data_IF_485970712369
#
_entry.id   IF_485970712369
#
_cell.length_a   1.000
_cell.length_b   1.000
_cell.length_c   1.000
_cell.angle_alpha   90.00
_cell.angle_beta   90.00
_cell.angle_gamma   90.00
#
_symmetry.space_group_name_H-M   'P 1'
#
loop_
_entity.id
_entity.type
_entity.pdbx_description
1 polymer ?
#
# COMPACT_ATOMS: atom_id res chain seq x y z
N UNK A 1 -0.57 -11.34 21.40
CA UNK A 1 0.61 -11.02 21.36
C UNK A 1 0.84 -10.18 21.57
N UNK A 2 1.82 -9.09 22.78
CA UNK A 2 1.67 -7.70 22.73
C UNK A 2 3.32 -7.17 21.90
N UNK A 3 3.33 -6.57 21.39
CA UNK A 3 4.55 -5.79 20.47
C UNK A 3 5.17 -4.72 21.78
N UNK A 4 6.21 -5.22 21.62
CA UNK A 4 7.48 -4.53 22.65
C UNK A 4 9.12 -4.15 21.90
N UNK A 5 9.28 -2.69 21.66
CA UNK A 5 10.23 -2.67 20.57
C UNK A 5 10.07 -0.71 21.00
N UNK A 6 11.63 -0.28 20.64
CA UNK A 6 11.80 0.76 20.84
C UNK A 6 11.37 1.47 19.34
N UNK A 7 11.54 2.80 19.20
CA UNK A 7 11.05 3.52 17.74
C UNK A 7 12.35 3.36 16.82
N UNK A 8 13.92 3.53 17.44
CA UNK A 8 14.81 3.28 16.36
C UNK A 8 14.50 1.46 16.29
N UNK A 9 14.31 0.80 17.36
CA UNK A 9 14.23 -0.67 16.76
C UNK A 9 13.21 -0.78 15.57
N UNK A 10 12.08 -0.04 15.47
CA UNK A 10 10.92 -0.35 14.47
C UNK A 10 11.42 0.20 13.15
N UNK A 11 11.59 1.49 13.33
CA UNK A 11 12.53 2.22 11.79
C UNK A 11 13.32 1.25 11.52
N UNK A 12 14.55 0.89 12.18
CA UNK A 12 15.97 0.25 11.70
C UNK A 12 15.08 -1.35 11.10
N UNK A 13 14.00 -2.15 11.65
CA UNK A 13 13.05 -3.07 11.25
C UNK A 13 12.24 -2.78 9.79
N UNK A 14 12.18 -1.55 9.71
CA UNK A 14 10.97 -1.24 8.93
C UNK A 14 12.44 -1.54 7.19
N UNK A 15 13.22 -0.80 7.69
CA UNK A 15 14.51 -0.41 6.38
C UNK A 15 14.87 -2.09 6.19
N UNK A 16 15.38 -2.65 7.08
CA UNK A 16 15.95 -4.01 6.48
C UNK A 16 14.50 -5.02 5.99
N UNK A 17 13.24 -4.65 6.66
CA UNK A 17 12.20 -5.36 5.75
C UNK A 17 12.39 -4.87 4.41
N UNK A 18 12.62 -3.49 4.52
CA UNK A 18 12.25 -2.75 2.89
C UNK A 18 14.01 -3.58 1.77
N UNK A 19 15.10 -3.39 2.60
CA UNK A 19 15.87 -3.89 1.84
C UNK A 19 15.94 -5.66 1.12
N UNK A 20 15.86 -6.29 2.24
CA UNK A 20 15.16 -7.45 2.19
C UNK A 20 14.47 -7.62 0.95
N UNK A 21 13.39 -6.93 1.32
CA UNK A 21 12.31 -7.08 -0.21
C UNK A 21 12.60 -7.30 -1.20
N UNK A 22 13.75 -6.10 -1.40
CA UNK A 22 14.07 -5.55 -3.24
C UNK A 22 15.57 -6.50 -3.07
N UNK A 23 16.15 -6.57 -2.09
CA UNK A 23 17.37 -7.58 -2.92
C UNK A 23 16.56 -9.37 -2.80
N UNK A 24 15.67 -9.90 -2.54
CA UNK A 24 15.26 -10.90 -3.37
C UNK A 24 14.70 -10.83 -4.13
N UNK A 25 14.23 -9.69 -5.00
CA UNK A 25 14.08 -9.05 -6.51
C UNK A 25 15.43 -9.57 -7.21
N UNK A 26 16.50 -9.18 -6.66
CA UNK A 26 17.79 -9.26 -7.82
C UNK A 26 18.92 -10.59 -7.22
N UNK A 27 18.41 -11.77 -6.51
CA UNK A 27 19.20 -12.86 -6.05
C UNK A 27 19.28 -13.65 -8.05
N UNK A 28 20.61 -13.77 -8.24
CA UNK A 28 20.21 -14.30 -9.66
C UNK A 28 19.89 -13.75 -10.46
N UNK A 29 20.15 -12.35 -10.81
CA UNK A 29 19.56 -11.17 -11.83
C UNK A 29 20.38 -11.19 -12.99
N UNK A 30 20.36 -11.25 -13.78
CA UNK A 30 20.64 -11.24 -15.09
C UNK A 30 20.46 -10.24 -15.93
N UNK A 31 21.17 -9.86 -16.32
CA UNK A 31 20.88 -8.28 -16.92
C UNK A 31 20.56 -8.54 -18.62
N UNK A 32 20.99 -9.22 -19.05
CA UNK A 32 21.12 -9.71 -20.44
C UNK A 32 19.58 -10.22 -20.79
N UNK A 33 18.96 -10.69 -19.53
CA UNK A 33 17.29 -11.42 -19.83
C UNK A 33 16.07 -10.03 -19.25
N UNK A 34 15.38 -10.23 -20.19
CA UNK A 34 14.55 -9.26 -20.39
C UNK A 34 13.66 -9.79 -18.71
N UNK A 35 13.21 -8.82 -17.92
CA UNK A 35 12.19 -9.04 -16.00
C UNK A 35 10.86 -9.84 -16.60
N UNK A 36 10.26 -9.82 -18.14
CA UNK A 36 9.08 -9.69 -18.45
C UNK A 36 9.26 -11.66 -19.26
N UNK A 37 10.61 -12.24 -19.17
CA UNK A 37 10.70 -13.66 -19.60
C UNK A 37 9.83 -14.35 -18.45
N UNK A 38 9.29 -15.63 -18.75
CA UNK A 38 7.93 -15.92 -17.84
C UNK A 38 9.10 -16.86 -16.71
N UNK A 39 10.32 -17.32 -16.92
CA UNK A 39 11.05 -17.98 -15.92
C UNK A 39 11.45 -17.37 -14.96
N UNK A 40 12.01 -15.55 -15.33
CA UNK A 40 12.13 -14.45 -14.51
C UNK A 40 11.05 -14.23 -13.36
N UNK A 41 9.86 -14.30 -14.03
CA UNK A 41 8.79 -13.71 -13.06
C UNK A 41 8.27 -15.04 -12.37
N UNK A 42 7.96 -16.24 -12.56
CA UNK A 42 8.21 -17.26 -11.71
C UNK A 42 9.18 -17.39 -10.24
N UNK A 43 10.29 -17.07 -10.84
CA UNK A 43 12.02 -17.53 -9.95
C UNK A 43 11.23 -16.00 -9.10
N UNK A 44 11.16 -14.92 -9.67
CA UNK A 44 10.91 -13.72 -8.29
C UNK A 44 9.53 -13.79 -7.90
N UNK A 45 8.37 -14.23 -8.47
CA UNK A 45 7.09 -14.79 -7.57
C UNK A 45 7.18 -15.97 -6.40
N UNK A 46 8.06 -16.57 -6.38
CA UNK A 46 8.68 -17.49 -5.55
C UNK A 46 9.18 -16.94 -4.45
N UNK A 47 10.08 -16.00 -4.73
CA UNK A 47 11.04 -15.28 -3.90
C UNK A 47 10.40 -14.29 -2.93
N UNK A 48 9.18 -13.82 -3.85
CA UNK A 48 8.48 -12.07 -3.05
C UNK A 48 7.91 -12.93 -2.46
N UNK A 49 7.33 -14.04 -2.52
CA UNK A 49 6.12 -14.97 -1.79
C UNK A 49 6.95 -15.47 -0.30
N UNK A 50 7.77 -16.02 -0.39
CA UNK A 50 8.58 -16.59 0.45
C UNK A 50 9.73 -15.62 1.81
N UNK A 51 9.43 -14.28 1.02
CA UNK A 51 9.76 -13.23 1.46
C UNK A 51 8.57 -12.25 2.53
N UNK A 52 7.07 -12.62 1.76
CA UNK A 52 5.84 -12.18 2.59
C UNK A 52 5.70 -13.05 3.28
N UNK A 53 5.72 -14.77 3.31
CA UNK A 53 5.56 -15.42 4.55
C UNK A 53 6.72 -15.19 5.30
N UNK A 54 7.90 -14.91 5.40
CA UNK A 54 8.81 -15.11 6.29
C UNK A 54 8.65 -13.26 6.95
N UNK A 55 8.08 -12.38 6.48
CA UNK A 55 8.16 -10.80 7.02
C UNK A 55 7.03 -10.88 8.43
N UNK A 56 6.20 -11.57 8.31
CA UNK A 56 5.35 -11.84 9.51
C UNK A 56 6.41 -12.13 11.01
N UNK A 57 7.47 -12.77 11.01
CA UNK A 57 8.69 -13.36 11.77
C UNK A 57 9.18 -11.83 12.44
N UNK A 58 8.95 -10.59 11.85
CA UNK A 58 9.67 -9.61 12.11
C UNK A 58 8.73 -9.06 13.74
N UNK A 59 7.03 -9.03 13.56
CA UNK A 59 6.42 -8.65 14.49
C UNK A 59 6.79 -10.10 15.73
N UNK A 60 7.00 -10.95 15.63
CA UNK A 60 7.20 -12.56 16.43
C UNK A 60 8.38 -12.02 17.10
N UNK A 61 9.59 -11.65 16.54
CA UNK A 61 10.68 -11.48 16.86
C UNK A 61 10.49 -9.81 18.32
N UNK A 62 9.95 -9.17 18.14
CA UNK A 62 9.13 -8.09 18.94
C UNK A 62 8.14 -8.23 19.81
N UNK A 63 7.88 -9.90 19.68
CA UNK A 63 6.97 -9.71 20.68
C UNK A 63 7.15 -9.68 22.20
N UNK A 64 6.15 -9.38 23.34
CA UNK A 64 6.55 -9.45 24.31
C UNK A 64 6.91 -10.67 25.24
N UNK A 65 8.14 -11.00 26.25
CA UNK A 65 8.04 -11.92 26.95
C UNK A 65 6.80 -12.44 27.48
N UNK A 66 6.10 -13.72 27.78
CA UNK A 66 5.11 -14.14 28.50
C UNK A 66 5.62 -13.81 30.07
N UNK A 67 4.27 -12.73 30.68
CA UNK A 67 4.66 -12.04 32.11
C UNK A 67 5.61 -10.82 31.56
N UNK A 68 6.00 -10.45 30.79
CA UNK A 68 6.42 -8.72 30.80
C UNK A 68 5.39 -7.88 31.77
N UNK A 69 5.83 -6.85 32.68
CA UNK A 69 5.34 -5.98 33.18
C UNK A 69 4.95 -5.04 32.49
N UNK A 70 3.27 -4.33 33.27
CA UNK A 70 2.29 -3.39 32.60
C UNK A 70 3.17 -1.98 32.48
N UNK A 71 3.33 -1.81 31.24
CA UNK A 71 4.19 -0.48 31.12
C UNK A 71 5.22 -0.89 30.60
N UNK A 72 5.92 -1.81 30.67
CA UNK A 72 7.43 -2.15 29.54
C UNK A 72 6.98 -1.72 28.29
N UNK A 73 6.68 -1.74 27.32
CA UNK A 73 6.01 -1.91 25.88
C UNK A 73 5.15 -0.24 25.67
N UNK A 74 5.91 0.40 24.67
CA UNK A 74 4.95 1.85 23.96
C UNK A 74 3.36 1.87 24.15
N UNK A 75 3.10 0.54 23.64
CA UNK A 75 1.26 0.51 23.45
C UNK A 75 1.28 -1.10 24.27
N UNK A 76 -0.02 -0.74 25.04
CA UNK A 76 -0.49 -2.15 25.88
C UNK A 76 -1.67 -2.89 24.97
N UNK A 77 -0.92 -3.78 24.33
CA UNK A 77 -2.59 -3.87 23.07
C UNK A 77 -1.71 -5.24 22.51
N UNK A 78 -2.97 -5.91 23.23
CA UNK A 78 -2.73 -7.76 23.35
C UNK A 78 -3.58 -8.28 21.86
N UNK A 79 -2.89 -8.62 20.95
CA UNK A 79 -4.11 -8.71 20.03
C UNK A 79 -3.27 -10.47 18.98
N UNK A 80 -4.28 -11.00 18.63
CA UNK A 80 -3.83 -11.98 18.01
C UNK A 80 -2.50 -11.58 16.94
N UNK A 81 -1.33 -12.67 15.97
CA UNK A 81 -0.78 -11.56 15.05
C UNK A 81 -1.68 -11.66 13.72
N UNK A 82 -2.89 -12.50 13.78
CA UNK A 82 -3.89 -11.98 12.52
C UNK A 82 -4.85 -11.01 12.61
N UNK A 83 -4.70 -10.42 13.67
CA UNK A 83 -4.99 -8.87 14.25
C UNK A 83 -4.10 -7.94 13.51
N UNK A 84 -2.81 -7.81 14.13
CA UNK A 84 -2.02 -7.11 13.39
C UNK A 84 -1.48 -7.26 11.73
N UNK A 85 -1.72 -8.11 11.10
CA UNK A 85 -1.58 -8.54 9.74
C UNK A 85 -3.06 -8.27 9.38
N UNK A 86 -3.98 -7.68 9.79
CA UNK A 86 -5.48 -7.57 9.47
C UNK A 86 -5.94 -8.73 8.58
N UNK A 87 -5.89 -9.65 9.01
CA UNK A 87 -6.32 -11.13 7.68
C UNK A 87 -7.75 -11.63 8.05
N UNK A 88 -8.36 -10.70 8.92
CA UNK A 88 -9.90 -11.06 9.25
C UNK A 88 -10.48 -10.55 8.25
N UNK A 89 -11.78 -11.58 7.22
CA UNK A 89 -12.46 -11.41 6.27
C UNK A 89 -13.93 -11.47 6.60
N UNK A 90 -14.28 -10.62 7.58
CA UNK A 90 -15.67 -10.49 7.84
C UNK A 90 -16.88 -9.18 7.02
N UNK A 91 -17.94 -9.11 6.91
CA UNK A 91 -18.38 -8.44 6.57
C UNK A 91 -17.83 -7.13 6.14
N UNK A 92 -17.60 -6.79 7.69
CA UNK A 92 -16.76 -5.09 7.91
C UNK A 92 -15.84 -4.88 7.38
N UNK A 93 -14.65 -6.04 7.09
CA UNK A 93 -14.06 -6.11 5.99
C UNK A 93 -14.24 -5.59 4.04
N UNK A 94 -14.88 -6.39 3.81
CA UNK A 94 -16.01 -6.45 2.86
C UNK A 94 -15.90 -4.82 2.46
N UNK A 95 -16.93 -4.10 3.40
CA UNK A 95 -17.65 -3.05 3.07
C UNK A 95 -16.47 -1.95 2.91
N UNK A 96 -15.56 -1.84 3.85
CA UNK A 96 -14.31 -1.13 3.98
C UNK A 96 -13.39 -1.41 2.72
N UNK A 97 -13.20 -2.59 1.62
CA UNK A 97 -13.07 -2.71 0.90
C UNK A 97 -13.42 -2.01 -0.59
N UNK A 98 -15.02 -2.36 -0.40
CA UNK A 98 -16.00 -1.58 -1.30
C UNK A 98 -15.63 0.30 -1.14
N UNK A 99 -15.96 0.45 -0.11
CA UNK A 99 -14.90 1.73 0.16
C UNK A 99 -14.11 2.29 0.04
N UNK A 100 -13.24 1.92 0.20
CA UNK A 100 -11.71 2.13 -0.59
C UNK A 100 -11.71 1.73 -1.78
N UNK A 101 -12.16 1.19 -2.54
CA UNK A 101 -12.39 1.11 -4.29
C UNK A 101 -13.12 2.45 -4.45
N UNK A 102 -14.00 2.95 -3.76
CA UNK A 102 -15.09 3.52 -4.18
C UNK A 102 -14.10 4.98 -3.99
N UNK A 103 -13.47 5.27 -2.97
CA UNK A 103 -12.69 6.37 -2.35
C UNK A 103 -11.66 6.82 -4.04
N UNK A 104 -10.98 5.17 -3.81
CA UNK A 104 -9.73 5.23 -5.08
C UNK A 104 -10.45 5.39 -6.90
N UNK A 105 -12.16 4.99 -6.69
CA UNK A 105 -12.37 5.50 -8.31
C UNK A 105 -12.68 6.88 -8.42
N UNK A 106 -13.16 7.57 -7.08
CA UNK A 106 -13.16 9.39 -7.21
C UNK A 106 -11.92 9.73 -6.87
N UNK A 107 -10.53 9.43 -6.74
CA UNK A 107 -9.51 9.42 -7.45
C UNK A 107 -9.08 9.53 -8.99
N UNK A 108 -9.36 8.47 -9.35
CA UNK A 108 -9.18 8.14 -10.58
C UNK A 108 -11.11 8.64 -11.50
N UNK A 109 -11.55 9.69 -11.06
CA UNK A 109 -12.62 9.98 -11.39
C UNK A 109 -12.89 10.71 -13.56
N UNK A 110 -11.28 11.34 -13.09
CA UNK A 110 -10.85 12.30 -14.59
C UNK A 110 -10.98 11.01 -15.57
N UNK A 111 -9.32 10.04 -15.07
CA UNK A 111 -9.48 8.83 -16.38
C UNK A 111 -10.96 8.18 -16.58
N UNK A 112 -11.30 7.43 -16.03
CA UNK A 112 -12.95 6.77 -15.80
C UNK A 112 -13.90 7.74 -16.65
N UNK A 113 -13.82 8.78 -16.76
CA UNK A 113 -14.63 10.07 -17.72
C UNK A 113 -14.54 10.12 -19.16
N UNK A 114 -12.93 10.03 -19.23
CA UNK A 114 -12.70 9.96 -20.59
C UNK A 114 -12.16 8.75 -21.18
N UNK A 115 -12.48 7.36 -20.19
CA UNK A 115 -12.23 6.42 -21.15
C UNK A 115 -13.84 6.25 -21.17
N UNK A 116 -14.27 5.66 -22.74
CA UNK A 116 -15.05 4.81 -23.14
C UNK A 116 -15.53 3.48 -22.80
N UNK A 117 -16.53 2.71 -23.53
CA UNK A 117 -16.71 1.62 -23.86
C UNK A 117 -15.78 0.55 -24.13
N UNK A 118 -15.47 1.30 -25.41
CA UNK A 118 -14.56 0.23 -26.49
C UNK A 118 -12.52 0.54 -25.68
N UNK A 119 -12.47 1.59 -25.35
CA UNK A 119 -10.94 1.78 -24.57
C UNK A 119 -11.07 0.98 -23.70
N UNK A 120 -12.45 0.37 -22.51
CA UNK A 120 -12.69 -0.39 -21.36
C UNK A 120 -12.31 -1.46 -21.73
N UNK A 121 -13.46 -1.93 -22.89
CA UNK A 121 -13.25 -3.24 -23.30
C UNK A 121 -11.96 -3.42 -24.01
N UNK A 122 -11.11 -2.92 -24.52
CA UNK A 122 -9.43 -3.16 -24.71
C UNK A 122 -8.77 -3.35 -23.62
N UNK A 123 -8.34 -2.38 -22.33
CA UNK A 123 -8.07 -2.36 -21.60
C UNK A 123 -8.26 -3.70 -20.42
N UNK A 124 -9.60 -4.35 -20.68
CA UNK A 124 -10.11 -5.48 -19.72
C UNK A 124 -9.95 -6.71 -20.28
N UNK A 125 -9.84 -7.06 -21.89
CA UNK A 125 -9.33 -8.20 -23.09
C UNK A 125 -7.13 -8.02 -22.24
N UNK A 126 -6.69 -6.83 -22.41
CA UNK A 126 -5.70 -6.82 -22.37
C UNK A 126 -5.16 -7.41 -20.68
N UNK A 127 -5.92 -6.12 -19.81
CA UNK A 127 -5.47 -6.78 -18.36
C UNK A 127 -5.85 -7.99 -17.66
N UNK A 128 -6.79 -8.39 -17.98
CA UNK A 128 -7.79 -9.34 -17.32
C UNK A 128 -7.24 -10.85 -17.92
N UNK A 129 -6.42 -10.93 -18.69
CA UNK A 129 -6.18 -11.99 -19.50
C UNK A 129 -5.07 -12.93 -18.91
N UNK A 130 -4.92 -14.42 -18.78
CA UNK A 130 -4.43 -14.84 -17.42
C UNK A 130 -3.05 -15.06 -17.96
N UNK A 131 -2.67 -13.92 -17.94
CA UNK A 131 -0.95 -14.01 -18.00
C UNK A 131 -0.07 -14.05 -16.94
N UNK A 132 1.03 -14.51 -16.65
CA UNK A 132 2.13 -13.70 -15.79
C UNK A 132 1.94 -12.68 -15.27
N UNK A 133 2.46 -11.99 -16.30
CA UNK A 133 2.40 -10.20 -16.10
C UNK A 133 1.56 -10.07 -15.80
N UNK A 134 0.35 -9.94 -15.81
CA UNK A 134 -1.32 -9.70 -15.72
C UNK A 134 -1.38 -10.09 -13.81
N UNK A 135 -1.24 -11.23 -13.56
CA UNK A 135 -1.07 -11.91 -12.49
C UNK A 135 0.01 -11.36 -11.39
N UNK A 136 0.89 -10.86 -11.87
CA UNK A 136 2.28 -10.06 -11.45
C UNK A 136 1.80 -8.85 -10.92
N UNK A 137 1.44 -8.07 -11.92
CA UNK A 137 0.54 -6.78 -11.91
C UNK A 137 -0.77 -6.26 -11.24
N UNK A 138 -1.47 -7.06 -11.02
CA UNK A 138 -3.27 -7.31 -10.20
C UNK A 138 -3.30 -7.97 -9.02
N UNK A 139 -2.16 -8.90 -9.22
CA UNK A 139 -2.61 -10.03 -7.88
C UNK A 139 -1.38 -9.72 -6.92
N UNK A 140 0.08 -10.38 -7.70
CA UNK A 140 0.89 -10.85 -7.13
C UNK A 140 1.44 -9.42 -6.42
N UNK A 141 2.27 -8.21 -6.68
CA UNK A 141 2.80 -7.65 -6.52
C UNK A 141 2.14 -6.44 -6.12
N UNK A 142 0.96 -6.48 -5.71
CA UNK A 142 -0.17 -5.24 -5.01
C UNK A 142 -0.21 -6.43 -3.35
N UNK A 143 -0.27 -7.56 -3.77
CA UNK A 143 -0.68 -8.40 -2.35
C UNK A 143 0.57 -8.16 -1.55
N UNK A 144 1.48 -8.94 -2.09
CA UNK A 144 3.02 -8.96 -1.62
C UNK A 144 3.58 -7.75 -0.84
N UNK A 145 3.27 -6.74 -1.78
CA UNK A 145 4.07 -5.49 -1.29
C UNK A 145 2.65 -4.86 0.00
N UNK A 146 1.21 -4.89 -0.18
CA UNK A 146 0.67 -5.06 1.21
C UNK A 146 0.94 -5.71 2.40
N UNK A 147 1.35 -6.57 2.17
CA UNK A 147 1.77 -7.73 3.44
C UNK A 147 2.89 -7.19 3.87
N UNK A 148 3.77 -6.89 2.97
CA UNK A 148 5.35 -6.51 4.16
C UNK A 148 5.38 -5.04 4.27
N UNK A 149 5.26 -3.88 3.37
CA UNK A 149 4.81 -2.65 3.54
C UNK A 149 3.63 -1.88 4.33
N UNK A 150 2.65 -3.05 4.79
CA UNK A 150 1.30 -2.21 5.13
C UNK A 150 1.29 -3.05 6.81
N UNK A 151 0.93 -4.52 6.67
CA UNK A 151 1.03 -5.75 7.30
C UNK A 151 1.58 -6.34 8.41
N UNK A 152 2.99 -5.80 8.01
CA UNK A 152 4.34 -5.71 9.17
C UNK A 152 4.61 -4.40 9.69
N UNK A 153 5.11 -3.91 8.21
CA UNK A 153 5.96 -1.99 8.84
C UNK A 153 5.10 -1.73 10.12
N UNK A 154 3.95 -0.85 9.49
CA UNK A 154 2.96 0.15 10.39
C UNK A 154 2.49 -0.61 11.45
N UNK A 155 2.30 -1.76 12.08
CA UNK A 155 2.43 -2.73 13.13
C UNK A 155 3.29 -2.15 14.15
N UNK A 156 4.76 -2.55 13.64
CA UNK A 156 5.56 -2.09 14.40
C UNK A 156 6.14 -0.87 14.14
N UNK A 157 5.51 0.09 13.56
CA UNK A 157 5.85 1.57 13.96
C UNK A 157 4.82 1.81 15.02
N UNK A 158 3.86 1.43 14.57
CA UNK A 158 2.49 1.73 15.96
C UNK A 158 3.05 1.30 17.01
N UNK A 159 3.05 0.32 17.05
CA UNK A 159 3.55 -0.61 18.45
C UNK A 159 4.67 0.05 19.66
N UNK A 160 5.28 0.51 18.40
CA UNK A 160 6.98 1.08 18.88
C UNK A 160 6.29 3.05 19.48
N UNK A 161 5.01 3.36 19.60
CA UNK A 161 4.72 4.33 20.07
C UNK A 161 4.74 5.88 19.02
N UNK A 162 4.83 5.33 17.81
CA UNK A 162 4.74 6.30 16.89
C UNK A 162 2.88 6.40 16.78
N UNK A 163 2.59 8.09 16.07
CA UNK A 163 1.04 7.98 16.30
C UNK A 163 0.73 7.70 14.99
N UNK A 164 -0.51 7.39 14.78
CA UNK A 164 -0.91 6.69 13.14
C UNK A 164 -0.21 7.64 12.24
N UNK A 165 -0.39 8.62 12.23
CA UNK A 165 0.12 9.60 11.14
C UNK A 165 1.56 9.75 11.15
N UNK A 166 2.53 9.52 11.78
CA UNK A 166 3.78 9.53 11.74
C UNK A 166 4.31 8.06 11.23
N UNK A 167 3.49 6.94 11.77
CA UNK A 167 3.33 5.64 11.60
C UNK A 167 3.09 5.46 9.60
N UNK A 168 2.15 6.26 9.37
CA UNK A 168 1.64 6.50 7.64
C UNK A 168 2.65 7.04 6.69
N UNK A 169 3.37 8.42 7.77
CA UNK A 169 4.74 8.90 7.08
C UNK A 169 5.42 8.39 6.75
N UNK A 170 6.18 7.55 7.76
CA UNK A 170 7.68 6.40 7.67
C UNK A 170 7.54 5.61 6.62
N UNK A 171 6.05 4.77 6.80
CA UNK A 171 5.46 3.60 6.36
C UNK A 171 5.72 4.00 4.50
N UNK A 172 5.61 5.46 4.13
CA UNK A 172 5.05 6.37 2.56
C UNK A 172 6.56 5.88 2.15
N UNK A 173 7.64 6.94 3.32
CA UNK A 173 8.97 7.26 3.21
C UNK A 173 9.53 5.52 2.40
N UNK A 174 9.68 4.86 3.24
CA UNK A 174 10.29 3.51 3.54
C UNK A 174 9.81 2.90 1.42
N UNK A 175 8.09 2.57 1.98
CA UNK A 175 7.82 2.56 0.16
C UNK A 175 8.31 2.84 -0.77
N UNK A 176 8.22 4.37 -0.60
CA UNK A 176 8.67 5.01 -1.80
C UNK A 176 10.29 4.73 -2.25
N UNK A 177 11.27 4.30 -1.33
CA UNK A 177 12.91 4.27 -1.41
C UNK A 177 12.89 2.57 -1.80
N UNK A 178 12.26 1.94 -1.82
CA UNK A 178 11.86 0.46 -2.08
C UNK A 178 12.15 0.70 -3.95
N UNK A 179 11.15 1.77 -4.08
CA UNK A 179 11.32 1.48 -5.87
C UNK A 179 12.22 2.22 -6.51
N UNK A 180 13.18 2.80 -5.56
CA UNK A 180 14.32 3.33 -6.23
C UNK A 180 15.36 2.47 -6.71
N UNK A 181 14.80 1.25 -6.54
CA UNK A 181 15.77 0.09 -7.41
C UNK A 181 15.53 0.30 -8.71
N UNK A 182 14.60 0.98 -9.32
CA UNK A 182 14.32 0.36 -11.13
C UNK A 182 15.12 1.58 -11.79
N UNK A 183 15.82 2.53 -11.30
CA UNK A 183 17.09 3.22 -11.64
C UNK A 183 17.93 1.97 -12.18
N UNK A 184 18.08 1.06 -11.91
CA UNK A 184 18.76 0.24 -12.09
C UNK A 184 18.30 -0.73 -13.14
N UNK A 185 17.05 -1.40 -12.87
CA UNK A 185 16.29 -1.94 -13.35
C UNK A 185 15.44 -1.22 -15.06
N UNK A 186 15.70 -0.15 -14.79
CA UNK A 186 15.40 0.79 -16.27
C UNK A 186 16.09 1.72 -16.54
N UNK A 187 17.22 1.64 -16.18
CA UNK A 187 18.59 2.87 -16.70
C UNK A 187 17.20 4.24 -16.74
N UNK A 188 16.84 4.65 -15.67
CA UNK A 188 16.20 5.65 -15.57
C UNK A 188 17.06 6.97 -15.06
N UNK A 189 16.51 8.25 -15.62
CA UNK A 189 17.09 9.48 -15.34
C UNK A 189 16.87 9.98 -13.40
N UNK A 190 17.57 10.67 -13.23
CA UNK A 190 17.55 10.98 -11.35
C UNK A 190 16.07 11.48 -11.39
N UNK A 191 15.62 12.42 -12.03
CA UNK A 191 14.18 13.28 -12.44
C UNK A 191 13.42 11.77 -12.33
N UNK A 192 13.03 11.04 -13.12
CA UNK A 192 12.49 9.93 -13.07
C UNK A 192 12.18 9.43 -12.00
N UNK A 193 13.31 9.35 -11.37
CA UNK A 193 13.78 8.22 -9.90
C UNK A 193 12.74 8.94 -8.75
N UNK A 194 13.28 10.53 -9.22
CA UNK A 194 12.16 11.14 -7.84
C UNK A 194 11.08 11.07 -7.70
N UNK A 195 10.43 11.67 -9.77
CA UNK A 195 9.38 11.42 -9.85
C UNK A 195 8.38 10.12 -9.39
N UNK A 196 9.11 9.29 -9.81
CA UNK A 196 8.74 7.87 -9.01
C UNK A 196 8.83 7.85 -7.83
N UNK A 197 9.19 7.91 -6.77
CA UNK A 197 9.61 7.85 -5.79
C UNK A 197 8.62 8.60 -4.76
N UNK A 198 8.24 9.93 -5.77
CA UNK A 198 6.92 10.66 -5.14
C UNK A 198 5.96 10.02 -4.96
N UNK A 199 5.75 9.59 -6.19
CA UNK A 199 4.22 8.96 -6.65
C UNK A 199 4.16 7.96 -5.95
N UNK A 200 4.89 7.04 -5.87
CA UNK A 200 5.05 6.05 -4.98
C UNK A 200 5.02 5.95 -3.31
N UNK A 201 5.47 7.09 -2.72
CA UNK A 201 5.24 7.60 -1.53
C UNK A 201 4.22 8.03 -1.22
N UNK A 202 3.74 8.83 -2.18
CA UNK A 202 1.91 8.99 -2.02
C UNK A 202 0.96 8.49 -2.30
N UNK A 203 1.39 7.38 -2.87
CA UNK A 203 0.25 5.88 -2.52
C UNK A 203 1.37 5.27 -1.44
N UNK A 204 1.85 5.16 -1.19
CA UNK A 204 2.24 4.28 -0.36
C UNK A 204 1.30 4.55 1.58
N UNK A 205 1.68 6.36 1.23
CA UNK A 205 0.34 6.93 2.20
C UNK A 205 -0.58 6.53 2.63
N UNK A 206 -1.30 6.90 1.24
CA UNK A 206 -2.76 6.50 1.35
C UNK A 206 -3.11 5.13 1.29
N UNK A 207 -1.95 4.13 1.35
CA UNK A 207 -2.42 3.15 1.29
C UNK A 207 -2.48 2.36 2.78
N UNK A 208 -1.48 2.83 3.50
CA UNK A 208 -0.69 2.57 4.77
C UNK A 208 -2.14 3.30 5.60
N UNK A 209 -2.37 4.43 5.19
CA UNK A 209 -3.81 4.91 5.70
C UNK A 209 -5.23 4.26 5.68
N UNK A 210 -5.00 3.85 4.86
CA UNK A 210 -6.29 2.51 4.30
C UNK A 210 -6.34 1.72 5.73
N UNK A 211 -5.00 0.88 5.71
CA UNK A 211 -4.57 -0.15 6.51
C UNK A 211 -4.69 0.53 7.88
N UNK A 212 -4.14 1.78 8.09
CA UNK A 212 -4.13 1.75 9.91
C UNK A 212 -5.64 1.62 10.22
N UNK A 213 -6.50 2.97 9.18
CA UNK A 213 -8.44 2.89 9.79
C UNK A 213 -9.08 1.81 9.73
N UNK A 214 -8.67 0.66 8.72
CA UNK A 214 -9.85 -0.05 8.84
C UNK A 214 -8.81 -1.21 9.56
N UNK A 215 -7.61 -1.41 10.16
CA UNK A 215 -6.83 -2.75 10.45
C UNK A 215 -6.92 -3.67 9.54
N UNK A 216 -7.59 -3.90 8.15
CA UNK A 216 -7.73 -5.10 7.35
C UNK A 216 -6.28 -5.19 6.48
N UNK A 217 -5.93 -5.97 5.81
CA UNK A 217 -5.43 -6.02 4.43
C UNK A 217 -6.17 -5.88 3.35
N UNK A 218 -7.35 -6.08 3.21
CA UNK A 218 -8.19 -6.49 1.82
C UNK A 218 -8.55 -4.51 1.53
N UNK A 219 -8.63 -4.24 1.91
CA UNK A 219 -9.04 -2.72 1.79
C UNK A 219 -7.53 -2.04 1.14
N UNK A 220 -6.56 -2.21 1.46
CA UNK A 220 -5.46 -1.18 0.59
C UNK A 220 -4.60 -2.05 -0.90
N UNK A 221 -5.38 -3.43 -0.66
CA UNK A 221 -4.96 -4.40 -1.44
C UNK A 221 -5.84 -4.34 -3.02
N UNK A 222 -6.96 -4.22 -2.57
CA UNK A 222 -8.09 -3.47 -3.74
C UNK A 222 -7.68 -2.21 -4.10
N UNK A 223 -7.50 -1.14 -3.30
CA UNK A 223 -7.00 0.51 -4.05
C UNK A 223 -5.69 -0.35 -4.68
N UNK A 224 -5.25 -0.37 -4.36
CA UNK A 224 -3.88 -0.96 -5.00
C UNK A 224 -4.18 -1.74 -6.40
N UNK A 225 -4.85 -3.01 -6.37
CA UNK A 225 -4.84 -3.59 -7.56
C UNK A 225 -5.26 -2.67 -8.77
N UNK A 226 -6.56 -1.63 -8.22
CA UNK A 226 -7.19 -0.97 -8.88
C UNK A 226 -6.61 0.08 -9.76
N UNK A 227 -5.29 0.66 -8.73
CA UNK A 227 -3.94 1.77 -9.60
C UNK A 227 -3.43 1.52 -10.00
N UNK A 228 -2.83 -0.08 -10.43
CA UNK A 228 -2.35 -1.22 -10.98
C UNK A 228 -3.25 -0.76 -12.83
N UNK A 229 -4.38 -1.33 -12.53
CA UNK A 229 -5.39 -1.62 -13.75
C UNK A 229 -5.55 -0.41 -14.31
N UNK A 230 -5.61 0.74 -13.84
CA UNK A 230 -5.73 2.37 -14.38
C UNK A 230 -4.36 2.82 -14.90
N UNK A 231 -3.46 2.15 -14.33
CA UNK A 231 -2.15 3.25 -14.62
C UNK A 231 -2.27 4.58 -14.38
N UNK A 232 -1.02 5.10 -14.90
CA UNK A 232 -0.83 6.58 -14.37
C UNK A 232 -1.95 7.07 -15.49
N UNK A 233 -2.72 8.78 -14.69
CA UNK A 233 -3.48 9.19 -16.16
C UNK A 233 -2.62 9.77 -17.06
N UNK A 234 -3.58 9.34 -18.51
CA UNK A 234 -3.03 10.27 -19.34
C UNK A 234 -4.13 11.35 -19.32
N UNK A 235 -3.77 12.93 -19.29
CA UNK A 235 -3.81 14.11 -19.21
C UNK A 235 -3.93 14.26 -20.85
N UNK A 236 -3.34 13.67 -21.58
CA UNK A 236 -3.45 14.44 -23.14
C UNK A 236 -4.54 13.83 -23.46
N UNK A 237 -5.41 13.08 -22.80
CA UNK A 237 -6.73 12.36 -23.32
C UNK A 237 -8.11 13.34 -22.86
N UNK A 238 -7.54 14.36 -22.10
CA UNK A 238 -8.28 15.47 -22.00
C UNK A 238 -8.83 16.39 -23.27
N UNK A 239 -7.76 16.71 -23.44
CA UNK A 239 -7.99 17.48 -24.77
C UNK A 239 -8.51 16.88 -25.89
N UNK A 240 -8.34 15.62 -26.14
CA UNK A 240 -8.96 14.82 -27.00
C UNK A 240 -10.54 14.53 -26.87
N UNK A 241 -10.46 14.30 -25.72
CA UNK A 241 -11.87 14.45 -25.71
C UNK A 241 -13.07 15.10 -26.29
N UNK A 242 -14.31 14.56 -26.57
CA UNK A 242 -15.59 15.16 -27.08
C UNK A 242 -16.11 16.35 -25.83
N UNK A 243 -15.73 16.46 -25.24
CA UNK A 243 -16.37 17.16 -23.88
C UNK A 243 -15.28 17.54 -22.70
N UNK A 244 -13.98 18.45 -23.21
CA UNK A 244 -12.89 18.67 -22.63
C UNK A 244 -12.83 19.32 -21.71
N UNK A 245 -13.82 20.37 -21.26
CA UNK A 245 -14.27 20.93 -19.97
C UNK A 245 -14.92 20.33 -18.76
N UNK A 246 -15.21 19.00 -19.82
CA UNK A 246 -16.24 18.35 -18.68
C UNK A 246 -15.00 17.28 -17.78
N UNK A 247 -14.26 16.93 -18.86
CA UNK A 247 -12.98 15.86 -18.70
C UNK A 247 -11.73 16.29 -17.44
N UNK A 248 -11.80 18.10 -17.72
CA UNK A 248 -10.77 18.49 -16.91
C UNK A 248 -11.55 18.58 -15.30
N UNK A 249 -12.91 18.92 -15.29
CA UNK A 249 -13.26 19.30 -14.46
C UNK A 249 -13.97 18.03 -13.48
N UNK A 250 -13.65 16.69 -14.19
CA UNK A 250 -13.57 15.45 -13.38
C UNK A 250 -12.27 15.46 -12.62
N UNK A 251 -11.06 15.20 -13.39
CA UNK A 251 -9.49 15.77 -12.75
C UNK A 251 -9.96 16.22 -11.07
N UNK A 252 -9.93 17.49 -11.90
CA UNK A 252 -9.93 18.15 -10.72
C UNK A 252 -11.34 17.86 -9.52
N UNK A 253 -12.75 17.17 -9.78
CA UNK A 253 -13.40 16.93 -8.90
C UNK A 253 -13.07 15.74 -7.76
N UNK A 254 -12.49 14.88 -8.97
CA UNK A 254 -11.76 13.78 -8.63
C UNK A 254 -10.55 13.94 -7.64
N UNK A 255 -9.95 14.65 -7.78
CA UNK A 255 -8.57 14.83 -6.44
C UNK A 255 -9.20 15.80 -5.80
N UNK A 256 -9.96 16.96 -5.61
CA UNK A 256 -10.41 17.67 -4.15
C UNK A 256 -11.50 16.64 -3.99
N UNK A 257 -12.41 15.67 -4.07
CA UNK A 257 -13.49 14.86 -3.31
C UNK A 257 -12.71 14.13 -2.73
N UNK A 258 -11.68 12.96 -3.36
CA UNK A 258 -10.65 12.12 -2.47
C UNK A 258 -10.00 13.09 -1.22
N UNK A 259 -9.14 14.28 -1.87
CA UNK A 259 -8.57 15.00 -0.71
C UNK A 259 -9.33 15.34 0.50
N UNK A 260 -10.91 15.67 0.19
CA UNK A 260 -11.45 16.51 1.04
C UNK A 260 -12.15 15.53 1.81
N UNK A 261 -12.23 14.14 1.63
CA UNK A 261 -12.32 13.10 2.16
C UNK A 261 -11.54 12.16 3.10
N UNK A 262 -10.43 12.12 2.67
CA UNK A 262 -9.00 11.92 3.21
C UNK A 262 -8.61 13.16 4.52
N UNK A 263 -9.21 14.50 4.08
CA UNK A 263 -8.59 15.11 5.45
C UNK A 263 -10.01 15.60 6.24
N UNK A 264 -11.22 15.32 5.95
CA UNK A 264 -12.69 15.19 6.39
C UNK A 264 -12.24 14.01 7.55
N UNK A 265 -11.42 12.95 7.49
CA UNK A 265 -11.91 12.19 8.43
C UNK A 265 -12.93 11.08 8.89
N UNK A 266 -14.41 11.62 7.94
CA UNK A 266 -15.46 11.68 8.41
C UNK A 266 -15.80 9.98 7.79
N UNK A 267 -15.05 9.65 6.61
CA UNK A 267 -15.57 8.54 6.22
C UNK A 267 -14.52 7.57 6.61
N UNK A 268 -14.02 7.52 7.67
CA UNK A 268 -13.28 6.09 7.38
C UNK A 268 -12.95 5.87 9.63
N UNK A 269 -13.85 6.23 10.18
CA UNK A 269 -14.08 6.24 11.38
C UNK A 269 -13.57 4.62 11.91
N UNK A 270 -12.16 4.51 12.61
CA UNK A 270 -11.57 3.54 12.95
C UNK A 270 -12.12 2.20 13.61
N UNK A 271 -13.06 2.95 14.68
CA UNK A 271 -13.88 2.05 15.56
C UNK A 271 -15.23 1.22 14.69
N UNK A 272 -15.60 1.44 13.28
CA UNK A 272 -16.28 1.05 13.19
C UNK A 272 -16.28 -0.19 11.80
N UNK A 273 -14.46 -0.42 12.13
CA UNK A 273 -14.20 -0.95 11.56
C UNK A 273 -13.14 -2.39 12.79
N UNK A 274 -13.21 -2.00 13.74
CA UNK A 274 -12.07 -2.37 14.74
C UNK A 274 -10.90 -2.41 14.61
N UNK A 275 -10.46 -1.13 14.14
CA UNK A 275 -9.12 -1.14 13.86
C UNK A 275 -8.69 -1.10 15.56
N UNK A 276 -6.96 -1.66 15.70
CA UNK A 276 -6.09 -1.60 16.74
C UNK A 276 -4.93 -0.58 16.41
N UNK A 277 -4.83 -0.29 15.44
CA UNK A 277 -3.58 0.95 14.47
C UNK A 277 -4.44 1.94 14.69
N UNK A 278 -5.50 2.50 15.34
CA UNK A 278 -5.98 3.98 15.94
C UNK A 278 -6.41 4.14 17.11
N UNK A 279 -5.44 5.15 17.49
CA UNK A 279 -6.47 5.83 18.79
C UNK A 279 -6.98 7.00 18.21
N UNK A 280 -8.13 7.21 18.81
CA UNK A 280 -8.98 8.48 18.24
C UNK A 280 -8.40 9.23 19.70
N UNK A 281 -8.51 9.25 20.59
CA UNK A 281 -7.23 10.51 21.72
C UNK A 281 -5.74 10.78 21.06
N UNK A 282 -5.24 10.51 20.44
CA UNK A 282 -4.22 11.06 19.96
C UNK A 282 -4.48 11.83 18.33
N UNK A 283 -5.54 12.26 18.19
CA UNK A 283 -6.17 12.56 16.77
C UNK A 283 -7.02 13.73 16.68
N UNK A 284 -7.15 14.09 18.63
CA UNK A 284 -7.22 15.85 18.85
C UNK A 284 -6.16 16.21 18.91
N UNK A 285 -5.87 17.11 17.67
CA UNK A 285 -4.63 18.19 17.92
C UNK A 285 -4.82 19.13 19.05
N UNK A 286 -4.57 19.38 19.90
CA UNK A 286 -4.27 20.18 20.81
C UNK A 286 -4.79 21.78 20.60
N UNK A 287 -5.89 22.16 20.95
CA UNK A 287 -6.75 23.25 20.44
C UNK A 287 -5.87 24.46 20.47
#
# INVERSE_FOLDING_TARGET
MRLCLSRPAAVGACCALCASYVGVLYVGYDTARSRDEPAIIRQRFARVLGMCAASPLALALFAAPAGAPVGACAREIDAPISAWLGLALDRTCLLASAGALALTCLLFLGPLFVMDADDWRCVADERFSPTLVNARALLVGPLAEEVVFRAVMCPLLFAAGLSPASSVLVGSVVFGAAHVHHRVDMRRSWLAVLVMFTYTALFGGYSAYLFMRTGRLLPPFVAHAFCNLMGLPDFGAVARHARPRLAGAAFVLGLLGFGALVAADAAWRPHLFGSILWDERESRIPS
#
